data_IF_756236552239
#
_entry.id   IF_756236552239
#
_cell.length_a   1.000
_cell.length_b   1.000
_cell.length_c   1.000
_cell.angle_alpha   90.00
_cell.angle_beta   90.00
_cell.angle_gamma   90.00
#
_symmetry.space_group_name_H-M   'P 1'
#
loop_
_entity.id
_entity.type
_entity.pdbx_description
1 polymer ?
#
# COMPACT_ATOMS: atom_id res chain seq x y z
N UNK A 1 -6.56 -22.70 -17.74
CA UNK A 1 -4.78 -23.01 -16.99
C UNK A 1 -5.27 -22.47 -15.75
N UNK A 2 -4.35 -22.80 -14.67
CA UNK A 2 -4.65 -22.06 -13.29
C UNK A 2 -2.80 -21.99 -12.88
N UNK A 3 -2.63 -20.67 -12.72
CA UNK A 3 -1.30 -20.10 -12.31
C UNK A 3 -0.87 -20.75 -10.66
N UNK A 4 0.02 -20.74 -10.90
CA UNK A 4 1.17 -21.13 -9.81
C UNK A 4 1.05 -20.15 -9.01
N UNK A 5 0.49 -20.64 -7.45
CA UNK A 5 0.24 -19.90 -6.27
C UNK A 5 1.24 -19.93 -5.57
N UNK A 6 1.93 -18.82 -4.81
CA UNK A 6 2.85 -18.97 -3.26
C UNK A 6 2.46 -17.75 -2.79
N UNK A 7 3.35 -18.31 -1.42
CA UNK A 7 2.51 -17.77 -0.28
C UNK A 7 4.15 -16.25 -0.35
N UNK A 8 2.71 -15.48 0.22
CA UNK A 8 3.58 -13.73 0.25
C UNK A 8 4.56 -13.72 0.50
N UNK A 9 5.16 -14.37 1.92
CA UNK A 9 6.51 -14.33 2.46
C UNK A 9 7.41 -15.12 1.61
N UNK A 10 7.17 -15.82 0.43
CA UNK A 10 8.24 -16.29 -0.65
C UNK A 10 8.50 -15.09 -1.45
N UNK A 11 8.02 -14.28 -1.82
CA UNK A 11 7.83 -13.23 -3.00
C UNK A 11 7.88 -12.14 -2.78
N UNK A 12 7.86 -11.54 -1.52
CA UNK A 12 8.20 -9.82 -1.00
C UNK A 12 8.33 -10.02 0.22
N UNK A 13 8.96 -8.90 0.45
CA UNK A 13 9.27 -8.66 1.84
C UNK A 13 8.61 -7.14 2.38
N UNK A 14 8.12 -7.78 3.47
CA UNK A 14 7.00 -6.63 4.14
C UNK A 14 7.17 -6.44 5.67
N UNK A 15 7.10 -4.94 6.46
CA UNK A 15 7.35 -5.17 7.46
C UNK A 15 6.24 -3.96 8.20
N UNK A 16 6.04 -4.07 9.34
CA UNK A 16 4.68 -2.92 10.15
C UNK A 16 5.83 -1.68 10.14
N UNK A 17 5.47 -0.56 9.79
CA UNK A 17 5.82 0.40 10.62
C UNK A 17 6.45 1.03 11.17
N UNK A 18 7.41 2.15 12.14
CA UNK A 18 7.61 2.57 13.18
C UNK A 18 7.04 2.61 14.00
N UNK A 19 7.10 2.17 14.90
CA UNK A 19 5.90 2.50 15.97
C UNK A 19 6.48 4.13 16.52
N UNK A 20 5.44 4.78 17.02
CA UNK A 20 5.72 6.04 17.80
C UNK A 20 5.89 6.43 19.19
N UNK A 21 7.00 6.24 19.96
CA UNK A 21 7.14 5.78 20.77
C UNK A 21 8.21 7.22 21.43
N UNK A 22 8.24 7.65 22.38
CA UNK A 22 9.07 8.77 22.63
C UNK A 22 10.44 8.55 22.90
N UNK A 23 10.83 7.07 23.57
CA UNK A 23 11.79 7.12 23.76
C UNK A 23 13.11 6.58 22.85
N UNK A 24 12.53 6.28 21.44
CA UNK A 24 13.09 5.48 20.29
C UNK A 24 12.41 6.48 19.09
N UNK A 25 12.05 8.09 19.28
CA UNK A 25 12.03 9.19 18.65
C UNK A 25 13.21 9.47 18.42
N UNK A 26 14.18 9.27 17.76
CA UNK A 26 15.64 9.82 17.85
C UNK A 26 15.67 9.96 16.20
N UNK A 27 16.96 10.58 15.69
CA UNK A 27 17.69 10.55 14.45
C UNK A 27 16.96 12.07 13.96
N UNK A 28 16.75 12.07 12.55
CA UNK A 28 16.01 12.78 11.44
C UNK A 28 14.84 13.09 11.44
N UNK A 29 14.22 14.30 11.47
CA UNK A 29 12.59 14.03 10.94
C UNK A 29 11.88 14.47 9.61
N UNK A 30 11.61 12.85 9.24
CA UNK A 30 11.16 12.85 8.23
C UNK A 30 9.63 12.61 8.24
N UNK A 31 9.17 12.98 6.78
CA UNK A 31 7.12 12.86 6.89
C UNK A 31 6.55 11.37 6.68
N UNK A 32 5.90 10.75 7.26
CA UNK A 32 5.48 9.71 7.13
C UNK A 32 4.02 9.38 6.68
N UNK A 33 3.76 8.36 6.45
CA UNK A 33 1.86 7.53 6.26
C UNK A 33 1.66 7.02 7.63
N UNK A 34 0.56 7.66 7.96
CA UNK A 34 -0.34 6.85 8.74
C UNK A 34 -1.53 6.45 8.06
N UNK A 35 -2.32 5.54 9.08
CA UNK A 35 -3.66 5.13 8.31
C UNK A 35 -4.26 5.80 7.94
N UNK A 36 -4.58 7.19 7.98
CA UNK A 36 -5.54 7.99 7.96
C UNK A 36 -5.38 8.70 6.21
N UNK A 37 -3.99 8.39 6.26
CA UNK A 37 -3.10 8.74 4.66
C UNK A 37 -3.10 7.79 3.73
N UNK A 38 -3.83 6.46 3.85
CA UNK A 38 -4.02 5.40 3.16
C UNK A 38 -5.36 5.80 2.53
N UNK A 39 -5.76 5.46 1.15
CA UNK A 39 -7.01 5.01 1.01
C UNK A 39 -7.11 4.00 0.15
N UNK A 40 -8.70 3.54 -0.63
CA UNK A 40 -8.46 2.69 -1.53
C UNK A 40 -7.91 3.05 -2.68
N UNK A 41 -6.84 2.68 -3.23
CA UNK A 41 -5.87 2.91 -4.53
C UNK A 41 -5.00 4.25 -4.46
N UNK A 42 -5.34 5.37 -3.56
CA UNK A 42 -4.44 6.64 -3.44
C UNK A 42 -4.30 6.82 -2.07
N UNK A 43 -3.02 7.83 -2.12
CA UNK A 43 -2.60 8.68 -0.63
C UNK A 43 -3.46 9.37 -0.68
N UNK A 44 -3.41 9.99 0.51
CA UNK A 44 -4.17 11.53 0.82
C UNK A 44 -2.82 12.21 1.44
N UNK A 45 -2.06 12.93 0.85
CA UNK A 45 -0.75 13.24 1.40
C UNK A 45 -0.77 14.94 2.04
N UNK A 46 -2.40 15.36 1.86
CA UNK A 46 -2.63 17.25 2.38
C UNK A 46 -2.33 17.30 3.41
N UNK A 47 -1.74 16.20 4.70
CA UNK A 47 -1.78 16.84 6.19
C UNK A 47 -0.41 15.34 6.55
N UNK A 48 0.75 15.94 6.07
CA UNK A 48 1.80 15.00 6.29
C UNK A 48 2.57 15.31 8.01
N UNK A 49 2.74 14.16 8.75
CA UNK A 49 3.07 14.46 10.30
C UNK A 49 4.21 14.21 10.36
N UNK A 50 5.56 14.39 11.18
CA UNK A 50 6.90 14.39 10.89
C UNK A 50 7.04 13.04 12.12
N UNK A 51 7.82 12.47 11.81
CA UNK A 51 8.54 11.51 13.43
C UNK A 51 10.33 11.45 13.14
N UNK A 52 10.61 11.12 14.15
CA UNK A 52 12.60 11.18 13.50
C UNK A 52 12.52 9.66 13.26
N UNK A 53 13.83 9.48 12.47
CA UNK A 53 14.28 8.38 11.93
C UNK A 53 15.99 7.93 12.18
N UNK A 54 16.04 6.81 12.81
CA UNK A 54 17.91 7.31 12.57
C UNK A 54 18.07 6.20 11.43
N UNK A 55 19.39 6.80 11.14
CA UNK A 55 20.01 6.20 9.79
C UNK A 55 19.93 4.29 9.42
N UNK A 56 19.92 3.63 10.21
CA UNK A 56 19.62 2.30 10.03
C UNK A 56 18.35 2.36 10.07
N UNK A 57 17.32 2.81 10.20
CA UNK A 57 16.14 2.37 10.50
C UNK A 57 15.25 3.01 9.05
N UNK A 58 16.47 3.59 7.62
CA UNK A 58 15.69 4.04 6.97
C UNK A 58 15.41 3.16 5.65
N UNK A 59 16.26 2.31 5.74
CA UNK A 59 16.31 1.04 4.97
C UNK A 59 15.00 0.11 4.91
N UNK A 60 14.41 -0.05 6.80
CA UNK A 60 13.77 -1.05 6.39
C UNK A 60 11.88 -0.16 6.53
N UNK A 61 12.05 1.40 6.84
CA UNK A 61 10.51 2.16 7.44
C UNK A 61 10.22 3.04 6.01
N UNK A 62 11.47 3.28 5.08
CA UNK A 62 11.18 4.06 4.04
C UNK A 62 10.67 3.54 2.57
N UNK A 63 9.99 4.17 1.69
CA UNK A 63 9.24 3.79 0.54
C UNK A 63 9.38 4.02 -0.11
N UNK A 64 9.95 2.81 -1.75
CA UNK A 64 10.58 2.93 -2.37
C UNK A 64 9.52 2.32 -3.66
N UNK A 65 9.78 3.11 -4.63
CA UNK A 65 8.07 3.01 -6.07
C UNK A 65 7.94 1.19 -5.96
N UNK A 66 6.72 1.21 -6.48
CA UNK A 66 6.73 -0.02 -6.26
C UNK A 66 6.13 -0.39 -4.55
N UNK A 67 6.06 -0.35 -3.64
CA UNK A 67 5.86 -0.38 -2.52
C UNK A 67 4.29 -0.37 -2.22
N UNK A 68 4.19 -1.79 -1.72
CA UNK A 68 2.41 -1.60 -1.58
C UNK A 68 2.52 -1.32 0.03
N UNK A 69 1.62 -0.31 0.44
CA UNK A 69 1.44 0.53 1.92
C UNK A 69 -0.28 -0.36 1.92
N UNK A 70 -0.15 -1.11 3.50
CA UNK A 70 -0.82 -1.71 3.11
C UNK A 70 -1.83 -1.01 5.12
N UNK A 71 -3.07 -1.07 5.29
CA UNK A 71 -3.67 -0.87 6.55
C UNK A 71 -3.55 -1.87 7.77
N UNK A 72 -3.28 -2.21 8.43
CA UNK A 72 -3.17 -3.37 9.74
C UNK A 72 -4.23 -3.37 9.56
N UNK A 73 -4.69 -2.31 10.72
CA UNK A 73 -6.03 -1.67 11.85
C UNK A 73 -6.71 -0.38 10.77
N UNK A 74 -7.85 -0.50 11.66
CA UNK A 74 -8.90 0.43 11.24
C UNK A 74 -9.47 -0.30 10.05
N UNK A 75 -9.37 -0.19 9.43
CA UNK A 75 -9.71 -0.88 7.89
C UNK A 75 -8.60 -1.77 7.08
N UNK A 76 -8.66 -2.96 7.68
CA UNK A 76 -7.28 -3.74 7.20
C UNK A 76 -7.06 -4.45 5.97
N UNK A 77 -6.51 -4.25 4.74
CA UNK A 77 -6.47 -4.60 3.85
C UNK A 77 -6.75 -3.66 2.88
N UNK A 78 -6.74 -2.57 3.30
CA UNK A 78 -7.34 -0.99 2.13
C UNK A 78 -5.60 -0.79 2.04
N UNK A 79 -5.42 -0.47 0.94
CA UNK A 79 -3.94 -0.42 0.55
C UNK A 79 -3.90 0.40 -0.84
N UNK A 80 -2.56 1.28 -1.23
CA UNK A 80 -2.48 2.13 -2.42
C UNK A 80 -0.73 1.63 -2.60
N UNK A 81 -0.65 1.91 -4.03
CA UNK A 81 0.73 1.65 -4.70
C UNK A 81 1.52 2.88 -4.58
N UNK A 82 2.82 2.80 -4.18
CA UNK A 82 3.72 3.83 -3.81
C UNK A 82 3.91 4.13 -4.71
N UNK A 83 4.34 5.30 -5.89
CA UNK A 83 5.09 5.86 -6.81
C UNK A 83 5.90 6.78 -6.99
N UNK A 84 6.61 7.36 -5.74
CA UNK A 84 7.20 8.12 -5.46
C UNK A 84 7.00 9.52 -5.40
N UNK A 85 5.46 9.75 -4.88
CA UNK A 85 4.43 11.11 -4.78
C UNK A 85 5.19 11.87 -4.36
N UNK A 86 6.02 11.58 -3.43
CA UNK A 86 6.89 12.10 -2.38
C UNK A 86 8.30 11.55 -1.74
N UNK A 87 9.24 12.85 -2.14
CA UNK A 87 10.49 12.27 -1.40
C UNK A 87 10.99 12.18 -0.05
N UNK A 88 11.24 10.44 0.56
CA UNK A 88 11.91 10.55 1.81
C UNK A 88 10.33 9.61 2.81
N UNK A 89 9.58 9.49 2.04
CA UNK A 89 8.63 9.10 2.41
C UNK A 89 8.64 8.05 3.48
N UNK A 90 8.03 7.73 5.13
CA UNK A 90 8.12 6.77 6.08
C UNK A 90 7.14 5.97 6.45
N UNK A 91 6.75 4.90 6.65
CA UNK A 91 5.62 4.07 7.28
C UNK A 91 5.35 3.92 8.68
N UNK A 92 4.54 4.44 9.34
CA UNK A 92 4.43 4.34 10.75
C UNK A 92 3.12 3.60 10.95
N UNK A 93 3.48 2.44 12.05
CA UNK A 93 3.08 1.44 12.74
C UNK A 93 1.59 1.68 12.48
N UNK A 94 0.49 0.53 12.16
CA UNK A 94 -0.60 0.64 11.50
C UNK A 94 -0.76 0.58 9.99
N UNK A 95 0.48 0.62 9.19
CA UNK A 95 0.97 0.28 7.98
C UNK A 95 1.72 -1.21 7.70
N UNK A 96 1.29 -2.18 6.56
CA UNK A 96 2.10 -2.74 6.15
C UNK A 96 2.79 -1.86 5.23
N UNK A 97 4.30 -2.26 5.26
CA UNK A 97 4.94 -2.02 3.62
C UNK A 97 5.20 -3.20 2.91
N UNK A 98 4.83 -3.60 1.99
CA UNK A 98 4.77 -4.64 0.93
C UNK A 98 5.69 -4.50 -0.01
N UNK A 99 6.98 -5.34 -0.32
CA UNK A 99 8.34 -4.59 -1.62
C UNK A 99 7.92 -6.28 -1.99
N UNK A 100 7.53 -6.17 -3.10
CA UNK A 100 7.47 -7.18 -4.34
C UNK A 100 9.16 -7.96 -4.86
N UNK A 101 9.29 -9.07 -4.97
CA UNK A 101 10.86 -9.47 -5.10
C UNK A 101 10.50 -9.22 -6.72
N UNK A 102 11.09 -9.52 -7.54
CA UNK A 102 11.23 -9.81 -8.97
C UNK A 102 10.65 -10.68 -9.70
N UNK A 103 10.31 -11.50 -9.45
CA UNK A 103 9.18 -12.30 -9.45
C UNK A 103 7.70 -11.62 -9.86
N UNK A 104 7.46 -10.63 -9.05
CA UNK A 104 6.53 -10.11 -9.22
C UNK A 104 6.05 -8.78 -9.41
N UNK A 105 5.34 -8.06 -10.97
CA UNK A 105 5.38 -6.55 -10.78
C UNK A 105 4.15 -6.44 -10.35
N UNK A 106 5.20 -4.86 -9.25
CA UNK A 106 4.40 -4.15 -8.00
C UNK A 106 3.05 -3.99 -8.59
N UNK A 107 2.42 -3.35 -9.44
CA UNK A 107 1.63 -3.26 -10.37
C UNK A 107 0.43 -4.24 -9.64
N UNK A 108 0.88 -5.55 -10.63
CA UNK A 108 0.06 -6.86 -10.51
C UNK A 108 -0.21 -6.96 -8.79
N UNK A 109 0.94 -7.13 -7.97
CA UNK A 109 0.21 -7.33 -6.88
C UNK A 109 -0.45 -6.76 -5.68
N UNK A 110 -0.73 -5.54 -6.61
CA UNK A 110 -1.20 -3.81 -5.68
C UNK A 110 -2.37 -4.33 -5.99
N UNK A 111 -2.85 -4.59 -7.42
CA UNK A 111 -4.24 -4.71 -8.37
C UNK A 111 -4.94 -6.25 -7.46
N UNK A 112 -3.84 -7.22 -7.24
CA UNK A 112 -4.55 -8.33 -6.50
C UNK A 112 -4.75 -8.01 -5.13
N UNK A 113 -4.12 -6.99 -4.25
CA UNK A 113 -4.39 -6.98 -3.08
C UNK A 113 -5.60 -5.91 -2.65
N UNK A 114 -6.26 -4.95 -3.85
CA UNK A 114 -7.08 -4.07 -4.13
C UNK A 114 -8.58 -4.77 -4.21
N UNK A 115 -8.57 -5.43 -5.38
CA UNK A 115 -9.64 -7.01 -5.23
C UNK A 115 -9.80 -7.72 -4.30
N UNK A 116 -8.52 -8.35 -3.58
CA UNK A 116 -8.85 -9.03 -2.18
C UNK A 116 -9.74 -8.36 -0.98
N UNK A 117 -9.39 -7.24 -1.06
CA UNK A 117 -9.42 -6.26 0.15
C UNK A 117 -11.03 -5.59 -0.44
N UNK A 118 -10.85 -4.97 -1.31
CA UNK A 118 -12.67 -4.43 -1.67
C UNK A 118 -13.52 -5.26 -1.94
N UNK A 119 -13.37 -7.01 -2.47
CA UNK A 119 -14.28 -7.70 -2.11
C UNK A 119 -14.67 -8.50 -0.95
N UNK A 120 -13.18 -8.49 0.10
CA UNK A 120 -14.08 -9.03 1.77
C UNK A 120 -12.72 -10.74 1.88
N UNK A 121 -12.47 -11.05 0.50
CA UNK A 121 -11.72 -12.06 0.37
C UNK A 121 -10.40 -12.51 1.86
N UNK A 122 -9.92 -11.18 2.29
CA UNK A 122 -8.91 -10.89 3.15
C UNK A 122 -9.69 -11.34 4.75
N UNK A 123 -11.16 -11.03 4.90
CA UNK A 123 -11.83 -10.86 6.05
C UNK A 123 -11.70 -11.95 6.87
N UNK A 124 -11.46 -13.33 6.50
CA UNK A 124 -11.22 -14.64 7.23
C UNK A 124 -9.54 -14.33 7.68
N UNK A 125 -8.99 -13.61 7.39
CA UNK A 125 -7.22 -13.15 8.26
C UNK A 125 -7.43 -12.29 9.09
N UNK A 126 -8.25 -11.11 9.15
CA UNK A 126 -8.32 -10.58 10.10
C UNK A 126 -8.75 -11.16 12.20
N UNK A 127 -8.42 -10.36 12.89
CA UNK A 127 -8.27 -10.94 14.17
C UNK A 127 -9.02 -9.89 14.95
N UNK A 128 -9.28 -9.93 16.30
CA UNK A 128 -10.09 -8.72 17.12
C UNK A 128 -11.59 -8.90 16.94
N UNK A 129 -11.97 -8.47 17.57
CA UNK A 129 -13.71 -8.71 17.87
C UNK A 129 -14.31 -7.47 17.64
N UNK A 130 -14.03 -6.28 18.26
CA UNK A 130 -14.47 -4.50 18.25
C UNK A 130 -13.74 -4.04 17.16
N UNK A 131 -12.16 -4.13 17.14
CA UNK A 131 -11.33 -3.53 16.16
C UNK A 131 -10.77 -4.44 15.35
N UNK A 132 -10.61 -4.61 14.03
CA UNK A 132 -10.07 -5.59 13.21
C UNK A 132 -8.63 -5.22 12.71
N UNK A 133 -7.78 -6.50 12.78
CA UNK A 133 -6.73 -6.15 12.54
C UNK A 133 -6.21 -7.17 11.77
N UNK A 134 -4.73 -6.95 10.27
CA UNK A 134 -4.59 -8.05 9.50
C UNK A 134 -2.92 -8.00 10.25
N UNK A 135 -2.93 -9.48 11.18
CA UNK A 135 -1.24 -9.58 11.85
C UNK A 135 -0.54 -10.01 10.56
N UNK A 136 1.10 -9.68 10.83
CA UNK A 136 1.75 -9.89 9.76
C UNK A 136 1.94 -11.51 9.30
N UNK A 137 1.88 -12.51 10.39
CA UNK A 137 1.44 -13.47 10.42
C UNK A 137 0.42 -14.15 9.28
N UNK A 138 -0.76 -13.36 9.60
CA UNK A 138 -1.70 -13.87 8.28
C UNK A 138 -1.28 -13.51 6.88
N UNK A 139 -0.92 -12.09 6.95
CA UNK A 139 -0.06 -11.67 5.31
C UNK A 139 0.80 -12.08 4.63
N UNK A 140 1.61 -12.90 5.80
CA UNK A 140 1.97 -13.78 5.30
C UNK A 140 2.02 -15.16 4.39
N UNK A 141 1.02 -15.60 4.81
CA UNK A 141 0.32 -17.13 4.47
C UNK A 141 -0.56 -16.81 3.03
N UNK A 142 -0.58 -15.46 2.75
CA UNK A 142 -1.59 -15.04 1.69
C UNK A 142 -1.31 -15.77 0.56
N UNK A 143 -1.91 -16.46 -0.15
CA UNK A 143 -1.72 -17.08 -1.59
C UNK A 143 -1.40 -16.15 -2.67
N UNK A 144 -0.46 -15.65 -3.64
CA UNK A 144 -0.68 -14.74 -4.12
C UNK A 144 -0.16 -15.29 -5.86
N UNK A 145 -1.06 -15.45 -6.90
CA UNK A 145 -1.26 -15.97 -8.35
C UNK A 145 0.69 -15.83 -8.60
N UNK A 146 1.62 -16.02 -9.23
CA UNK A 146 2.70 -16.04 -9.99
C UNK A 146 2.63 -16.67 -11.42
N UNK A 147 1.64 -15.64 -12.38
CA UNK A 147 1.70 -15.87 -13.53
C UNK A 147 3.20 -15.28 -14.12
N UNK A 148 3.72 -15.66 -15.54
CA UNK A 148 4.97 -15.15 -16.47
C UNK A 148 4.77 -13.68 -16.07
N UNK A 149 5.58 -13.29 -15.92
CA UNK A 149 5.68 -12.06 -15.55
C UNK A 149 5.09 -10.64 -16.92
N UNK A 150 5.06 -11.55 -18.32
CA UNK A 150 4.63 -10.30 -19.50
C UNK A 150 3.23 -10.90 -19.42
N UNK A 151 2.80 -11.59 -18.82
CA UNK A 151 0.81 -11.90 -18.29
C UNK A 151 0.88 -10.56 -17.16
N UNK A 152 1.42 -10.41 -16.26
CA UNK A 152 1.43 -9.57 -14.83
C UNK A 152 1.25 -8.54 -15.46
N UNK A 153 2.27 -7.95 -16.10
CA UNK A 153 2.26 -6.50 -16.97
C UNK A 153 1.16 -6.51 -17.66
N UNK A 154 0.75 -7.26 -18.77
CA UNK A 154 -0.26 -7.27 -19.38
C UNK A 154 -1.91 -6.52 -18.31
N UNK A 155 -2.12 -7.43 -17.25
CA UNK A 155 -3.03 -7.05 -16.58
C UNK A 155 -3.14 -5.84 -15.85
N UNK A 156 -1.63 -5.43 -15.56
CA UNK A 156 -1.23 -4.25 -14.84
C UNK A 156 -1.53 -3.11 -15.46
N UNK A 157 -0.85 -3.11 -16.90
CA UNK A 157 -1.25 -2.04 -17.81
C UNK A 157 -2.56 -1.74 -18.17
N UNK A 158 -3.76 -2.92 -18.16
CA UNK A 158 -5.24 -3.31 -18.64
C UNK A 158 -5.72 -1.98 -17.54
N UNK A 159 -5.87 -2.62 -16.34
CA UNK A 159 -6.46 -1.93 -14.75
C UNK A 159 -5.51 -0.25 -14.86
N UNK A 160 -4.34 -0.42 -14.97
CA UNK A 160 -4.02 1.58 -14.83
C UNK A 160 -4.70 2.20 -15.64
N UNK A 161 -4.80 1.91 -17.01
CA UNK A 161 -5.19 2.52 -18.20
C UNK A 161 -7.26 2.88 -17.63
N UNK A 162 -7.58 1.74 -16.73
CA UNK A 162 -9.17 2.54 -16.31
C UNK A 162 -8.57 3.24 -15.28
N UNK A 163 -7.64 3.14 -14.06
CA UNK A 163 -7.25 4.19 -12.72
C UNK A 163 -6.97 5.77 -13.74
N UNK A 164 -6.37 5.87 -14.62
CA UNK A 164 -5.59 6.59 -14.85
C UNK A 164 -7.10 7.57 -15.93
N UNK A 165 -7.85 6.47 -16.14
CA UNK A 165 -8.76 7.47 -17.05
C UNK A 165 -9.83 8.05 -16.09
N UNK A 166 -10.33 7.12 -14.86
CA UNK A 166 -10.86 7.38 -13.87
C UNK A 166 -10.88 8.80 -13.40
N UNK A 167 -8.85 8.98 -13.21
CA UNK A 167 -8.35 10.09 -12.54
C UNK A 167 -8.52 11.36 -13.38
N UNK A 168 -8.33 10.84 -14.67
CA UNK A 168 -8.84 12.45 -15.53
C UNK A 168 -10.16 12.98 -15.57
N UNK A 169 -11.15 11.89 -15.35
CA UNK A 169 -12.15 12.10 -15.47
C UNK A 169 -12.71 12.95 -13.72
N UNK A 170 -12.41 12.48 -13.00
CA UNK A 170 -12.42 13.54 -11.86
C UNK A 170 -11.83 14.69 -12.00
N UNK A 171 -10.45 15.11 -12.38
CA UNK A 171 -9.93 16.35 -12.59
C UNK A 171 -11.11 16.93 -13.49
N UNK A 172 -10.94 16.42 -14.64
CA UNK A 172 -12.46 17.28 -15.59
C UNK A 172 -13.16 18.00 -14.91
N UNK A 173 -14.05 17.20 -14.23
CA UNK A 173 -15.40 17.27 -13.26
C UNK A 173 -14.84 18.36 -11.82
N UNK A 174 -14.19 18.43 -11.12
CA UNK A 174 -13.57 19.29 -10.70
C UNK A 174 -13.31 20.64 -11.33
N UNK A 175 -12.48 20.88 -12.41
CA UNK A 175 -12.37 22.01 -13.33
C UNK A 175 -13.55 22.72 -13.93
N UNK A 176 -14.29 21.62 -14.13
CA UNK A 176 -15.88 22.03 -14.82
C UNK A 176 -16.79 22.92 -13.52
N UNK A 177 -16.66 22.11 -12.35
CA UNK A 177 -17.71 22.43 -11.57
C UNK A 177 -17.01 24.51 -11.29
N UNK A 178 -15.56 24.22 -10.84
CA UNK A 178 -14.92 25.04 -10.50
C UNK A 178 -15.21 26.54 -11.39
N UNK A 179 -15.48 26.39 -12.73
CA UNK A 179 -15.74 27.22 -13.91
C UNK A 179 -16.71 27.63 -14.18
N UNK A 180 -18.18 26.71 -13.40
CA UNK A 180 -19.35 26.93 -13.14
C UNK A 180 -19.97 27.94 -12.14
N UNK A 181 -18.77 27.66 -10.83
CA UNK A 181 -18.83 28.80 -9.66
C UNK A 181 -18.47 29.98 -9.80
N UNK A 182 -17.91 30.57 -10.81
CA UNK A 182 -16.84 31.52 -11.62
C UNK A 182 -18.47 32.60 -12.35
#
# INVERSE_FOLDING_TARGET
MSWQTQKLETVADFCLGKMLDQNKNRGEPLPYLANINVRWGEFDLSDLRKMRFEQHELERYGLKYGDIVMCEGGEPGRCALWKEQYSSMMVQKALHRIRPHDCLWPEFLYYFFLFKGRTGHLASLFTGSTIKHLPREKLALIEVPVPPQSTQIQIASVLSAYDDLIENNRRRMALLEEAARQ
#
